data_IF_915034871778
#
_entry.id   IF_915034871778
#
_cell.length_a   1.000
_cell.length_b   1.000
_cell.length_c   1.000
_cell.angle_alpha   90.00
_cell.angle_beta   90.00
_cell.angle_gamma   90.00
#
_symmetry.space_group_name_H-M   'P 1'
#
loop_
_entity.id
_entity.type
_entity.pdbx_description
1 polymer ?
#
# COMPACT_ATOMS: atom_id res chain seq x y z
N UNK A 1 25.30 -30.67 59.09
CA UNK A 1 25.10 -29.47 60.54
C UNK A 1 24.07 -29.79 61.35
N UNK A 2 23.85 -30.27 62.02
CA UNK A 2 22.72 -30.24 63.62
C UNK A 2 21.38 -30.26 62.84
N UNK A 3 20.87 -30.95 63.41
CA UNK A 3 19.72 -31.28 64.02
C UNK A 3 19.45 -30.91 65.47
N UNK A 4 18.38 -30.19 65.88
CA UNK A 4 17.80 -30.89 67.45
C UNK A 4 16.53 -29.46 67.70
N UNK A 5 15.62 -30.59 68.57
CA UNK A 5 14.33 -30.38 69.68
C UNK A 5 13.44 -29.83 69.30
N UNK A 6 11.77 -29.91 69.19
CA UNK A 6 11.17 -30.25 70.05
C UNK A 6 11.13 -29.48 71.09
N UNK A 7 9.49 -29.27 71.15
CA UNK A 7 8.51 -29.46 72.46
C UNK A 7 6.91 -29.25 72.00
N UNK A 8 6.42 -29.94 72.37
CA UNK A 8 4.92 -29.81 72.55
C UNK A 8 3.95 -29.09 74.02
N UNK A 9 2.88 -28.67 73.77
CA UNK A 9 2.07 -29.18 75.00
C UNK A 9 0.56 -28.91 74.45
N UNK A 10 -0.91 -29.30 74.24
CA UNK A 10 -1.75 -29.87 75.55
C UNK A 10 -2.85 -28.86 75.04
N UNK A 11 -3.83 -29.16 74.68
CA UNK A 11 -5.29 -29.07 75.02
C UNK A 11 -5.67 -29.12 76.17
N UNK A 12 -6.80 -27.91 76.89
CA UNK A 12 -8.02 -27.91 77.85
C UNK A 12 -9.27 -27.36 77.44
N UNK A 13 -10.29 -27.70 77.36
CA UNK A 13 -11.78 -27.44 77.38
C UNK A 13 -12.36 -26.35 77.60
N UNK A 14 -13.41 -25.32 77.10
CA UNK A 14 -14.67 -25.25 77.95
C UNK A 14 -15.85 -25.28 77.27
N UNK A 15 -16.69 -25.75 76.86
CA UNK A 15 -18.30 -25.60 76.28
C UNK A 15 -19.18 -24.67 76.37
N UNK A 16 -20.19 -24.79 75.41
CA UNK A 16 -21.29 -23.95 75.62
C UNK A 16 -21.38 -22.34 75.91
N UNK A 17 -22.30 -21.92 74.77
CA UNK A 17 -23.40 -22.28 74.07
C UNK A 17 -24.22 -21.26 73.06
N UNK A 18 -24.74 -22.11 71.92
CA UNK A 18 -26.25 -21.65 71.45
C UNK A 18 -26.40 -21.59 69.38
N UNK A 19 -27.13 -22.33 69.31
CA UNK A 19 -27.94 -22.55 68.55
C UNK A 19 -27.49 -22.71 67.10
N UNK A 20 -27.60 -24.15 66.98
CA UNK A 20 -28.07 -24.47 65.68
C UNK A 20 -29.50 -24.04 64.97
N UNK A 21 -29.08 -22.86 63.96
CA UNK A 21 -30.42 -22.89 62.85
C UNK A 21 -30.30 -23.81 61.24
N UNK A 22 -31.02 -24.40 60.90
CA UNK A 22 -31.15 -25.68 59.60
C UNK A 22 -30.29 -25.10 58.79
N UNK A 23 -29.28 -25.69 58.70
CA UNK A 23 -28.51 -25.47 56.99
C UNK A 23 -29.07 -25.91 55.92
N UNK A 24 -29.95 -26.85 56.23
CA UNK A 24 -30.03 -28.03 55.14
C UNK A 24 -31.09 -27.68 54.31
N UNK A 25 -32.22 -26.81 54.89
CA UNK A 25 -33.43 -26.10 54.15
C UNK A 25 -33.36 -24.77 52.96
N UNK A 26 -31.70 -24.21 53.51
CA UNK A 26 -31.38 -23.31 52.72
C UNK A 26 -30.65 -23.64 52.09
N UNK A 27 -30.06 -25.10 51.39
CA UNK A 27 -28.95 -25.23 50.67
C UNK A 27 -30.11 -25.69 49.79
N UNK A 28 -31.32 -26.22 50.24
CA UNK A 28 -32.62 -26.65 49.30
C UNK A 28 -33.09 -25.50 48.14
N UNK A 29 -33.12 -24.63 48.61
CA UNK A 29 -33.80 -23.45 48.28
C UNK A 29 -33.00 -22.22 47.73
N UNK A 30 -31.64 -22.51 47.82
CA UNK A 30 -30.51 -22.00 47.10
C UNK A 30 -30.36 -22.44 46.22
N UNK A 31 -30.44 -23.74 45.38
CA UNK A 31 -30.32 -24.62 44.57
C UNK A 31 -31.52 -24.82 43.55
N UNK A 32 -32.78 -24.42 44.24
CA UNK A 32 -33.97 -24.13 43.08
C UNK A 32 -33.85 -22.89 42.43
N UNK A 33 -33.87 -22.02 43.16
CA UNK A 33 -33.33 -20.27 42.66
C UNK A 33 -32.21 -20.45 41.62
N UNK A 34 -31.02 -20.84 42.37
CA UNK A 34 -30.06 -21.37 41.23
C UNK A 34 -30.72 -21.72 39.96
N UNK A 35 -31.34 -23.03 40.05
CA UNK A 35 -32.00 -23.68 39.14
C UNK A 35 -32.61 -22.80 37.98
N UNK A 36 -33.56 -22.32 38.54
CA UNK A 36 -34.89 -21.32 37.82
C UNK A 36 -34.13 -20.24 37.50
N UNK A 37 -33.17 -19.83 38.09
CA UNK A 37 -32.03 -18.35 37.35
C UNK A 37 -31.67 -18.79 35.69
N UNK A 38 -30.76 -20.31 35.90
CA UNK A 38 -30.32 -20.69 34.76
C UNK A 38 -31.01 -21.38 33.43
N UNK A 39 -32.16 -21.61 34.14
CA UNK A 39 -33.41 -22.11 33.33
C UNK A 39 -33.86 -21.04 32.82
N UNK A 40 -34.11 -19.69 33.28
CA UNK A 40 -34.48 -18.26 32.14
C UNK A 40 -33.34 -17.79 31.76
N UNK A 41 -32.14 -17.60 32.31
CA UNK A 41 -31.00 -17.20 31.47
C UNK A 41 -30.93 -18.29 30.06
N UNK A 42 -31.26 -19.41 30.24
CA UNK A 42 -31.16 -20.19 28.78
C UNK A 42 -32.21 -20.14 27.75
N UNK A 43 -33.09 -19.66 28.26
CA UNK A 43 -34.23 -19.67 27.79
C UNK A 43 -34.30 -18.37 26.50
N UNK A 44 -33.61 -17.13 28.01
CA UNK A 44 -33.33 -16.20 27.22
C UNK A 44 -32.36 -16.23 26.70
N UNK A 45 -31.37 -16.64 26.36
CA UNK A 45 -30.20 -16.87 25.56
C UNK A 45 -30.96 -17.26 24.29
N UNK A 46 -31.68 -18.38 24.37
CA UNK A 46 -32.02 -18.58 22.98
C UNK A 46 -33.20 -18.08 22.44
N UNK A 47 -33.71 -17.44 22.92
CA UNK A 47 -34.47 -15.84 22.46
C UNK A 47 -33.83 -14.74 21.30
N UNK A 48 -33.06 -15.14 22.51
CA UNK A 48 -31.61 -13.93 21.74
C UNK A 48 -31.20 -14.48 20.37
N UNK A 49 -30.86 -15.49 20.45
CA UNK A 49 -30.21 -15.91 19.25
C UNK A 49 -31.09 -16.61 18.22
N UNK A 50 -32.47 -16.63 18.51
CA UNK A 50 -33.28 -16.85 17.46
C UNK A 50 -33.74 -15.55 16.65
N UNK A 51 -34.14 -14.23 17.79
CA UNK A 51 -34.55 -13.01 17.12
C UNK A 51 -32.81 -12.45 16.28
N UNK A 52 -32.14 -12.40 16.68
CA UNK A 52 -30.70 -12.41 15.85
C UNK A 52 -30.26 -13.07 14.77
N UNK A 53 -31.18 -14.49 14.65
CA UNK A 53 -31.40 -15.11 13.22
C UNK A 53 -32.15 -14.71 12.08
N UNK A 54 -32.99 -13.69 12.46
CA UNK A 54 -34.00 -13.19 11.09
C UNK A 54 -33.23 -12.43 10.47
N UNK A 55 -31.96 -11.76 10.39
CA UNK A 55 -31.49 -10.52 9.67
C UNK A 55 -30.27 -11.25 8.88
N UNK A 56 -30.19 -12.55 8.48
CA UNK A 56 -29.36 -13.07 7.22
C UNK A 56 -30.63 -13.54 6.44
N UNK A 57 -31.19 -12.05 5.76
CA UNK A 57 -31.32 -12.10 4.03
C UNK A 57 -30.19 -12.49 3.26
N UNK A 58 -30.30 -13.77 3.05
CA UNK A 58 -29.27 -13.95 1.98
C UNK A 58 -29.00 -12.67 1.23
N UNK A 59 -28.22 -12.60 1.09
CA UNK A 59 -27.24 -11.65 -0.30
C UNK A 59 -27.83 -12.06 -1.50
N UNK A 60 -28.55 -11.36 -2.39
CA UNK A 60 -29.19 -12.02 -3.26
C UNK A 60 -28.09 -11.75 -4.55
N UNK A 61 -27.74 -13.49 -4.99
CA UNK A 61 -26.96 -13.88 -6.39
C UNK A 61 -27.06 -13.16 -7.56
N UNK A 62 -26.54 -12.70 -8.06
CA UNK A 62 -26.34 -12.67 -9.42
C UNK A 62 -27.36 -11.98 -10.42
N UNK A 63 -26.96 -10.84 -10.97
CA UNK A 63 -27.98 -9.84 -11.40
C UNK A 63 -29.06 -9.64 -12.07
N UNK A 64 -30.14 -8.86 -11.66
CA UNK A 64 -31.19 -8.77 -12.13
C UNK A 64 -31.29 -7.93 -13.49
N UNK A 65 -31.66 -9.20 -14.24
CA UNK A 65 -31.56 -9.00 -15.98
C UNK A 65 -32.96 -8.79 -16.32
N UNK A 66 -33.22 -7.30 -16.20
CA UNK A 66 -34.75 -6.94 -16.94
C UNK A 66 -34.63 -6.61 -18.30
N UNK A 67 -35.41 -7.32 -19.27
CA UNK A 67 -35.58 -7.05 -20.59
C UNK A 67 -34.28 -7.04 -21.62
N UNK A 68 -33.35 -7.64 -21.20
CA UNK A 68 -31.82 -8.38 -21.48
C UNK A 68 -31.12 -6.91 -21.58
N UNK A 69 -31.61 -6.28 -20.35
CA UNK A 69 -30.65 -5.18 -19.60
C UNK A 69 -29.79 -5.73 -18.24
N UNK A 70 -28.75 -5.21 -18.14
CA UNK A 70 -27.80 -5.26 -17.30
C UNK A 70 -28.32 -4.52 -15.88
N UNK A 71 -28.53 -4.80 -14.98
CA UNK A 71 -29.16 -4.03 -13.67
C UNK A 71 -28.47 -4.34 -12.98
N UNK A 72 -26.93 -5.18 -12.82
CA UNK A 72 -25.94 -4.86 -11.68
C UNK A 72 -25.44 -3.74 -11.22
N UNK A 73 -24.96 -3.13 -9.92
CA UNK A 73 -24.73 -2.47 -9.85
C UNK A 73 -23.40 -1.88 -10.47
N UNK A 74 -22.63 -2.63 -10.54
CA UNK A 74 -21.42 -2.42 -11.71
C UNK A 74 -21.62 -2.05 -13.14
N UNK A 75 -22.89 -2.56 -13.64
CA UNK A 75 -23.66 -1.89 -14.93
C UNK A 75 -23.58 -0.75 -15.06
N UNK A 76 -24.74 -0.16 -13.65
CA UNK A 76 -25.37 0.94 -14.16
C UNK A 76 -24.34 1.70 -13.92
N UNK A 77 -23.50 1.55 -13.14
CA UNK A 77 -21.89 2.73 -12.50
C UNK A 77 -21.50 2.88 -13.62
N UNK A 78 -21.10 1.70 -14.80
CA UNK A 78 -20.23 1.96 -16.09
C UNK A 78 -21.00 2.88 -17.02
N UNK A 79 -22.10 1.48 -17.15
CA UNK A 79 -23.20 2.92 -17.98
C UNK A 79 -23.36 4.31 -17.56
N UNK A 80 -23.72 4.88 -16.35
CA UNK A 80 -23.21 6.40 -16.05
C UNK A 80 -22.23 7.16 -16.42
N UNK A 81 -20.89 6.32 -16.11
CA UNK A 81 -19.64 6.38 -16.39
C UNK A 81 -19.23 6.92 -17.94
N UNK A 82 -19.62 6.22 -18.66
CA UNK A 82 -19.23 6.47 -20.20
C UNK A 82 -20.71 7.44 -20.50
N UNK A 83 -22.07 7.24 -20.15
CA UNK A 83 -23.00 8.10 -20.82
C UNK A 83 -22.29 9.99 -20.03
N UNK A 84 -21.68 9.90 -18.89
CA UNK A 84 -21.20 11.25 -18.32
C UNK A 84 -19.77 11.95 -19.47
N UNK A 85 -19.13 11.21 -20.09
CA UNK A 85 -18.51 11.41 -21.13
C UNK A 85 -18.69 11.68 -22.53
N UNK A 86 -19.90 11.02 -22.85
CA UNK A 86 -20.58 10.89 -24.10
C UNK A 86 -20.47 12.81 -24.31
N UNK A 87 -20.64 13.55 -25.30
CA UNK A 87 -21.22 14.43 -25.68
C UNK A 87 -22.48 13.89 -27.13
N UNK A 88 -23.51 13.63 -26.65
CA UNK A 88 -24.81 13.00 -27.87
C UNK A 88 -25.48 14.46 -28.42
N UNK A 89 -24.78 15.41 -28.35
CA UNK A 89 -24.84 16.48 -30.17
C UNK A 89 -24.46 16.09 -30.82
N UNK A 90 -23.22 15.82 -30.75
CA UNK A 90 -22.15 15.19 -31.86
C UNK A 90 -22.56 13.95 -32.81
N UNK A 91 -22.97 13.90 -33.89
CA UNK A 91 -22.82 12.29 -34.91
C UNK A 91 -21.84 12.03 -34.89
N UNK A 92 -21.96 10.41 -34.35
CA UNK A 92 -20.83 9.57 -33.98
C UNK A 92 -20.16 9.21 -35.64
N UNK A 93 -21.02 9.12 -36.65
CA UNK A 93 -20.67 9.15 -37.89
C UNK A 93 -19.71 10.28 -38.19
N UNK A 94 -19.58 11.47 -37.70
CA UNK A 94 -18.40 12.54 -38.48
C UNK A 94 -17.38 12.21 -37.84
N UNK A 95 -17.88 12.58 -36.21
CA UNK A 95 -16.20 12.48 -35.09
C UNK A 95 -16.70 11.90 -33.48
N UNK A 96 -16.80 10.66 -34.39
CA UNK A 96 -16.82 9.48 -32.60
C UNK A 96 -15.73 9.80 -31.60
N UNK A 97 -14.57 10.69 -32.16
CA UNK A 97 -14.22 11.06 -30.71
C UNK A 97 -14.78 12.10 -29.79
N UNK A 98 -14.76 13.22 -30.34
CA UNK A 98 -15.93 14.38 -29.88
C UNK A 98 -17.44 13.63 -29.40
N UNK A 99 -17.80 12.61 -29.82
CA UNK A 99 -19.08 12.34 -29.27
C UNK A 99 -18.41 11.18 -28.13
N UNK A 100 -17.57 10.40 -28.15
CA UNK A 100 -17.69 9.36 -27.08
C UNK A 100 -16.86 10.05 -26.07
N UNK A 101 -16.19 11.13 -26.01
CA UNK A 101 -15.12 12.07 -24.87
C UNK A 101 -15.05 13.30 -24.60
N UNK A 102 -16.59 14.03 -25.39
CA UNK A 102 -16.48 15.67 -25.73
C UNK A 102 -17.12 16.12 -24.45
N UNK A 103 -17.61 15.31 -23.23
CA UNK A 103 -18.03 15.99 -22.33
C UNK A 103 -16.96 15.66 -20.87
N UNK A 104 -16.16 14.69 -21.02
CA UNK A 104 -15.01 14.28 -20.49
C UNK A 104 -14.14 15.51 -20.57
N UNK A 105 -13.30 15.85 -21.83
CA UNK A 105 -12.84 16.95 -22.14
C UNK A 105 -13.16 18.03 -21.62
N UNK A 106 -14.59 18.23 -21.51
CA UNK A 106 -15.14 19.60 -21.08
C UNK A 106 -15.01 19.65 -19.46
N UNK A 107 -15.24 18.69 -18.79
CA UNK A 107 -15.18 18.79 -17.17
C UNK A 107 -14.00 17.96 -16.69
N UNK A 108 -13.10 17.40 -17.47
CA UNK A 108 -11.87 17.33 -16.98
C UNK A 108 -10.98 18.44 -17.30
N UNK A 109 -10.64 19.43 -16.66
CA UNK A 109 -9.42 20.28 -17.23
C UNK A 109 -7.99 19.56 -16.83
N UNK A 110 -6.76 19.85 -17.31
CA UNK A 110 -5.78 19.43 -16.86
C UNK A 110 -5.45 20.36 -16.11
N UNK A 111 -5.01 19.87 -14.64
CA UNK A 111 -4.53 20.22 -13.58
C UNK A 111 -3.14 20.61 -13.65
N UNK A 112 -2.84 21.94 -12.77
CA UNK A 112 -1.72 22.50 -13.05
C UNK A 112 -0.37 21.96 -12.94
N UNK A 113 -0.31 20.37 -12.36
CA UNK A 113 0.82 19.49 -11.74
C UNK A 113 0.64 18.64 -13.05
N UNK A 114 -0.37 18.53 -13.84
CA UNK A 114 -0.16 17.43 -14.83
C UNK A 114 0.28 18.28 -16.56
N UNK A 115 0.61 17.04 -17.14
CA UNK A 115 0.51 17.73 -18.57
C UNK A 115 -0.21 17.01 -19.40
N UNK A 116 -1.19 15.68 -18.87
CA UNK A 116 -2.09 15.17 -19.83
C UNK A 116 -3.03 14.84 -18.57
N UNK A 117 -4.48 14.43 -18.78
CA UNK A 117 -5.85 13.79 -18.18
C UNK A 117 -6.43 12.61 -19.20
N UNK A 118 -6.52 11.52 -18.76
CA UNK A 118 -6.96 10.72 -19.49
C UNK A 118 -7.21 9.53 -18.46
N UNK A 119 -8.27 8.39 -18.95
CA UNK A 119 -8.64 7.22 -18.49
C UNK A 119 -7.16 6.46 -17.55
N UNK A 120 -6.41 6.82 -18.47
CA UNK A 120 -5.39 5.54 -17.92
C UNK A 120 -4.42 6.51 -16.98
N UNK A 121 -4.12 7.76 -16.52
CA UNK A 121 -3.71 8.16 -15.65
C UNK A 121 -5.06 8.25 -14.49
N UNK A 122 -5.97 8.30 -14.91
CA UNK A 122 -6.95 8.12 -13.55
C UNK A 122 -7.03 6.82 -12.90
N UNK A 123 -6.55 5.52 -13.70
CA UNK A 123 -6.47 4.42 -12.95
C UNK A 123 -5.13 4.12 -13.30
N UNK A 124 -4.25 4.83 -13.32
CA UNK A 124 -2.39 4.72 -12.53
C UNK A 124 -2.80 4.61 -11.12
N UNK A 125 -3.43 6.23 -10.99
CA UNK A 125 -3.16 6.64 -9.97
C UNK A 125 -4.41 5.85 -9.23
N UNK A 126 -5.21 5.32 -9.04
CA UNK A 126 -5.87 4.22 -8.26
C UNK A 126 -5.26 2.98 -7.89
N UNK A 127 -4.26 2.97 -8.97
CA UNK A 127 -2.83 1.52 -8.54
C UNK A 127 -1.77 2.48 -7.92
N UNK A 128 -1.41 3.25 -7.80
CA UNK A 128 -0.34 3.79 -7.10
C UNK A 128 -0.78 4.07 -5.57
N UNK A 129 -2.02 4.46 -5.29
CA UNK A 129 -3.24 5.20 -4.09
C UNK A 129 -2.64 3.80 -3.17
N UNK A 130 -3.38 2.36 -3.99
CA UNK A 130 -3.26 1.06 -3.51
C UNK A 130 -1.79 0.97 -3.10
N UNK A 131 -1.04 0.81 -3.98
CA UNK A 131 0.70 0.62 -4.04
C UNK A 131 1.41 1.32 -2.77
N UNK A 132 0.81 2.73 -2.36
CA UNK A 132 1.23 3.53 -2.03
C UNK A 132 0.91 3.29 -0.11
N UNK A 133 -0.44 2.82 0.09
CA UNK A 133 -1.17 2.37 1.09
C UNK A 133 -0.01 0.58 1.61
N UNK A 134 -0.04 -0.67 0.77
CA UNK A 134 0.67 -1.44 0.99
C UNK A 134 2.45 -1.38 1.58
N UNK A 135 2.64 0.17 1.25
CA UNK A 135 4.33 0.65 1.62
C UNK A 135 4.04 1.19 2.66
N UNK A 136 2.87 2.06 2.91
CA UNK A 136 2.99 2.39 4.53
C UNK A 136 2.36 1.71 5.68
N UNK A 137 2.03 0.31 5.19
CA UNK A 137 1.62 -0.70 6.48
C UNK A 137 2.82 -0.92 7.03
N UNK A 138 2.52 -1.47 8.27
CA UNK A 138 3.64 -1.94 9.62
C UNK A 138 4.11 -2.99 9.00
N UNK A 139 5.55 -3.01 8.43
CA UNK A 139 6.67 -4.11 8.72
C UNK A 139 5.80 -5.02 9.46
N UNK A 140 5.71 -6.17 9.23
CA UNK A 140 5.96 -7.65 10.74
C UNK A 140 7.13 -8.62 10.61
N UNK A 141 6.92 -8.98 11.81
CA UNK A 141 8.25 -9.71 11.85
C UNK A 141 8.70 -10.94 10.81
N UNK A 142 7.43 -11.49 10.59
CA UNK A 142 7.40 -12.23 9.56
C UNK A 142 7.26 -12.32 8.37
N UNK A 143 7.50 -10.94 7.71
CA UNK A 143 7.57 -10.28 6.32
C UNK A 143 8.98 -10.62 6.04
N UNK A 144 8.98 -11.53 4.33
CA UNK A 144 9.70 -11.74 3.92
C UNK A 144 10.95 -10.92 3.37
N UNK A 145 11.96 -10.60 3.17
CA UNK A 145 13.19 -9.36 2.97
C UNK A 145 12.44 -8.45 1.80
N UNK A 146 12.25 -9.19 0.36
CA UNK A 146 11.88 -7.96 -0.09
C UNK A 146 11.07 -7.49 0.18
N UNK A 147 9.96 -7.97 0.12
CA UNK A 147 8.64 -6.40 1.05
C UNK A 147 9.50 -5.84 2.36
N UNK A 148 9.79 -5.92 3.31
CA UNK A 148 10.86 -4.96 4.13
C UNK A 148 12.01 -4.15 3.09
N UNK A 149 13.00 -4.72 2.33
CA UNK A 149 13.47 -4.02 1.53
C UNK A 149 12.41 -2.73 0.70
N UNK A 150 11.69 -3.01 0.07
CA UNK A 150 10.80 -1.98 -0.58
C UNK A 150 10.28 -1.18 -0.13
N UNK A 151 9.76 -1.94 1.60
CA UNK A 151 9.14 -0.66 2.46
C UNK A 151 9.84 0.25 3.06
N UNK A 152 11.35 -0.29 3.27
CA UNK A 152 12.30 0.39 3.58
C UNK A 152 12.96 1.87 3.12
N UNK A 153 12.93 1.50 1.41
CA UNK A 153 13.32 2.11 0.54
C UNK A 153 12.69 2.87 0.28
N UNK A 154 11.00 2.80 -0.03
CA UNK A 154 10.33 3.70 0.35
C UNK A 154 10.25 4.91 1.01
N UNK A 155 10.12 4.35 2.46
CA UNK A 155 10.17 4.95 3.79
C UNK A 155 11.76 5.81 3.49
N UNK A 156 12.97 5.91 3.36
CA UNK A 156 13.92 6.54 2.37
C UNK A 156 13.11 7.82 1.88
N UNK A 157 12.90 7.42 1.13
CA UNK A 157 12.33 8.41 -0.21
C UNK A 157 11.57 9.63 0.85
N UNK A 158 10.45 9.26 1.35
CA UNK A 158 9.27 9.85 1.99
C UNK A 158 10.10 10.51 2.82
N UNK A 159 11.63 10.29 3.38
CA UNK A 159 11.85 11.27 4.77
C UNK A 159 12.15 12.60 4.48
N UNK A 160 11.93 13.62 3.88
CA UNK A 160 12.12 14.78 3.53
C UNK A 160 13.08 15.35 4.86
N UNK A 161 12.83 15.16 5.98
CA UNK A 161 13.44 15.97 6.72
C UNK A 161 15.12 15.56 6.58
N UNK A 162 15.42 14.10 6.99
CA UNK A 162 16.63 13.94 6.29
C UNK A 162 17.08 13.80 4.94
N UNK A 163 16.21 14.12 4.01
CA UNK A 163 17.05 14.82 3.08
C UNK A 163 17.07 16.15 2.72
N UNK A 164 16.54 17.19 3.72
CA UNK A 164 16.61 18.34 4.02
C UNK A 164 18.11 18.62 4.80
N UNK A 165 18.11 17.42 5.42
CA UNK A 165 19.60 18.08 6.52
C UNK A 165 20.76 17.05 6.15
N UNK A 166 20.61 16.31 4.55
CA UNK A 166 21.68 15.93 4.13
C UNK A 166 21.98 17.33 3.20
N UNK A 167 21.36 17.80 2.43
CA UNK A 167 21.51 19.11 1.67
C UNK A 167 22.24 18.52 0.80
N UNK A 168 23.25 19.45 0.33
CA UNK A 168 24.28 19.22 -0.85
C UNK A 168 25.09 18.00 -0.18
N UNK A 169 25.13 17.78 0.67
CA UNK A 169 26.62 17.10 1.21
C UNK A 169 26.39 15.72 0.33
N UNK A 170 25.77 14.77 -0.02
CA UNK A 170 25.86 13.61 -0.69
C UNK A 170 26.16 13.86 -2.30
N UNK A 171 25.50 14.85 -2.64
CA UNK A 171 25.58 15.53 -4.32
C UNK A 171 26.98 15.44 -3.94
N UNK A 172 28.20 16.76 -3.24
CA UNK A 172 29.48 17.36 -3.49
C UNK A 172 30.37 15.44 -3.58
N UNK A 173 30.06 14.66 -2.37
CA UNK A 173 30.78 13.54 -2.37
C UNK A 173 30.68 13.03 -3.87
N UNK A 174 29.16 13.18 -4.60
CA UNK A 174 29.83 12.09 -5.49
C UNK A 174 30.35 13.07 -6.64
N UNK A 175 29.95 14.49 -7.17
CA UNK A 175 30.79 15.24 -7.72
C UNK A 175 32.26 15.11 -7.73
N UNK A 176 33.18 15.19 -6.28
CA UNK A 176 34.72 15.38 -6.26
C UNK A 176 34.72 13.93 -6.99
N UNK A 177 33.75 12.86 -6.77
CA UNK A 177 34.14 11.42 -7.03
C UNK A 177 34.68 11.58 -8.42
N UNK A 178 34.07 12.37 -9.10
CA UNK A 178 33.88 12.33 -11.04
C UNK A 178 34.98 13.76 -11.50
N UNK A 179 36.14 14.10 -10.37
CA UNK A 179 37.05 15.34 -10.91
C UNK A 179 36.33 16.39 -11.08
N UNK A 180 35.11 16.81 -9.78
CA UNK A 180 35.02 18.19 -9.80
C UNK A 180 33.55 18.30 -10.57
N UNK A 181 33.11 19.78 -10.86
CA UNK A 181 32.11 19.94 -11.78
C UNK A 181 32.68 21.37 -12.45
N UNK A 182 33.03 21.90 -13.34
CA UNK A 182 33.19 23.15 -13.79
C UNK A 182 32.49 24.38 -13.87
N UNK A 183 31.61 24.01 -13.50
CA UNK A 183 30.37 25.17 -13.29
C UNK A 183 30.40 25.31 -11.83
N UNK A 184 30.73 24.47 -10.86
CA UNK A 184 30.75 25.08 -9.29
C UNK A 184 32.31 25.13 -8.69
N UNK A 185 33.37 24.66 -9.55
CA UNK A 185 34.48 24.74 -8.90
C UNK A 185 35.54 26.07 -9.63
N UNK A 186 35.07 26.28 -10.90
CA UNK A 186 34.92 27.57 -11.59
C UNK A 186 36.99 27.23 -12.05
N UNK A 187 37.49 28.23 -11.65
CA UNK A 187 39.11 28.32 -12.38
C UNK A 187 39.68 27.25 -11.61
N UNK A 188 39.58 26.69 -10.28
CA UNK A 188 40.10 25.64 -9.66
C UNK A 188 39.53 24.27 -10.31
N UNK A 189 38.87 24.46 -11.12
CA UNK A 189 38.48 22.99 -11.82
C UNK A 189 39.75 22.74 -12.76
N UNK A 190 40.31 21.71 -12.67
CA UNK A 190 41.11 21.39 -13.83
C UNK A 190 41.29 20.16 -14.65
N UNK A 191 41.26 20.47 -15.51
CA UNK A 191 40.78 19.74 -16.85
C UNK A 191 41.21 18.88 -17.11
N UNK A 192 42.67 18.66 -16.79
CA UNK A 192 43.82 17.32 -17.10
C UNK A 192 43.56 16.51 -16.18
N UNK A 193 42.89 16.65 -15.13
CA UNK A 193 42.70 15.38 -14.00
C UNK A 193 40.96 15.08 -14.55
N UNK A 194 40.05 15.79 -15.54
CA UNK A 194 38.93 14.85 -16.19
C UNK A 194 39.08 13.82 -16.60
N UNK A 195 38.82 12.51 -16.81
CA UNK A 195 38.34 12.01 -18.06
C UNK A 195 37.11 11.20 -17.99
N UNK A 196 36.63 11.52 -19.02
CA UNK A 196 34.75 11.21 -19.21
C UNK A 196 34.55 9.79 -19.13
N UNK A 197 35.42 8.90 -19.22
CA UNK A 197 34.98 7.70 -19.55
C UNK A 197 35.25 7.45 -17.80
N UNK A 198 36.07 7.37 -17.42
CA UNK A 198 36.44 7.35 -16.40
C UNK A 198 34.81 8.03 -15.19
N UNK A 199 34.62 8.93 -15.43
CA UNK A 199 33.10 9.74 -14.87
C UNK A 199 31.79 8.94 -15.19
N UNK A 200 32.14 8.64 -16.58
CA UNK A 200 31.07 7.66 -16.97
C UNK A 200 31.15 6.01 -16.23
N UNK A 201 32.18 5.42 -15.82
CA UNK A 201 32.17 3.95 -15.46
C UNK A 201 31.80 4.59 -13.90
N UNK A 202 32.12 5.24 -13.27
CA UNK A 202 32.29 5.70 -11.89
C UNK A 202 30.78 5.63 -11.53
N UNK A 203 29.68 6.42 -12.75
CA UNK A 203 28.49 6.93 -12.33
C UNK A 203 28.04 5.73 -12.73
N UNK A 204 27.98 4.65 -13.69
CA UNK A 204 27.56 3.78 -13.64
C UNK A 204 27.74 2.76 -12.31
N UNK A 205 29.00 2.64 -11.96
CA UNK A 205 28.87 1.84 -10.57
C UNK A 205 28.30 2.52 -9.40
N UNK A 206 28.20 3.58 -9.22
CA UNK A 206 27.13 4.32 -8.02
C UNK A 206 25.51 4.41 -8.50
N UNK A 207 25.51 3.45 -9.50
CA UNK A 207 24.04 3.78 -10.14
C UNK A 207 23.07 4.27 -10.88
N UNK A 208 24.41 5.45 -11.40
CA UNK A 208 23.25 6.52 -12.19
C UNK A 208 23.63 6.28 -13.21
N UNK A 209 21.99 6.86 -14.59
CA UNK A 209 22.47 6.01 -15.83
C UNK A 209 23.66 7.33 -16.45
N UNK A 210 25.04 6.23 -16.37
CA UNK A 210 25.52 7.55 -17.61
C UNK A 210 25.87 7.21 -18.82
N UNK A 211 24.78 7.86 -19.56
CA UNK A 211 24.31 7.27 -20.88
C UNK A 211 24.07 9.34 -21.83
N UNK A 212 25.27 10.30 -21.53
CA UNK A 212 25.34 11.17 -21.95
C UNK A 212 26.22 11.48 -23.24
N UNK A 213 27.10 10.49 -23.33
CA UNK A 213 27.78 10.86 -24.81
C UNK A 213 27.64 9.67 -25.45
N UNK A 214 27.57 7.89 -25.01
CA UNK A 214 27.07 7.34 -25.59
C UNK A 214 25.91 6.33 -24.89
N UNK A 215 25.35 5.80 -25.53
CA UNK A 215 24.04 5.11 -24.76
C UNK A 215 24.55 3.43 -24.90
N UNK A 216 24.92 2.69 -23.60
CA UNK A 216 25.46 1.41 -23.97
C UNK A 216 24.60 0.84 -23.01
N UNK A 217 23.81 -0.16 -23.51
CA UNK A 217 22.70 -1.36 -23.31
C UNK A 217 23.47 -2.95 -23.54
N UNK A 218 22.88 -3.70 -22.64
CA UNK A 218 22.59 -4.81 -23.13
C UNK A 218 21.61 -5.64 -23.45
N UNK A 219 21.70 -5.41 -24.46
CA UNK A 219 20.54 -6.13 -25.18
C UNK A 219 20.12 -7.22 -26.20
N UNK A 220 19.36 -8.35 -26.07
CA UNK A 220 18.94 -9.40 -27.10
C UNK A 220 19.55 -9.03 -28.56
N UNK A 221 19.99 -10.00 -28.69
CA UNK A 221 20.58 -10.53 -30.34
C UNK A 221 19.55 -10.74 -31.16
N UNK A 222 19.05 -9.50 -32.06
CA UNK A 222 18.06 -9.54 -32.66
C UNK A 222 17.40 -10.92 -33.93
N UNK A 223 18.90 -11.48 -34.17
CA UNK A 223 18.89 -12.50 -35.00
C UNK A 223 19.49 -14.03 -34.23
N UNK A 224 19.59 -13.95 -33.19
CA UNK A 224 19.49 -14.84 -32.09
C UNK A 224 18.98 -14.47 -30.58
N UNK A 225 18.02 -14.80 -30.65
CA UNK A 225 17.65 -14.18 -28.92
C UNK A 225 17.90 -15.33 -27.27
N UNK A 226 18.71 -16.30 -27.91
CA UNK A 226 19.26 -16.60 -26.69
C UNK A 226 20.67 -15.89 -26.88
N UNK A 227 21.68 -14.88 -27.57
CA UNK A 227 22.50 -14.17 -27.14
C UNK A 227 22.08 -12.56 -26.55
N UNK A 228 23.25 -12.22 -25.68
CA UNK A 228 23.26 -10.87 -25.32
C UNK A 228 24.22 -10.45 -25.76
N UNK A 229 23.93 -9.14 -26.19
CA UNK A 229 24.97 -8.12 -27.19
C UNK A 229 25.23 -6.37 -26.61
N UNK A 230 26.45 -6.08 -26.82
CA UNK A 230 26.18 -4.46 -26.42
C UNK A 230 25.96 -3.77 -27.33
N UNK A 231 24.89 -3.36 -27.37
CA UNK A 231 23.98 -2.03 -28.25
C UNK A 231 24.70 -0.55 -27.74
N UNK A 232 25.33 -0.33 -28.76
CA UNK A 232 26.16 1.20 -28.60
C UNK A 232 24.76 1.81 -29.84
N UNK A 233 24.48 3.53 -29.07
CA UNK A 233 23.70 3.76 -29.76
C UNK A 233 23.88 5.53 -29.33
N UNK A 234 23.08 6.41 -30.26
CA UNK A 234 23.26 7.58 -29.62
C UNK A 234 22.13 7.65 -28.27
N UNK A 235 23.28 8.91 -27.67
CA UNK A 235 22.11 9.20 -26.43
C UNK A 235 21.01 9.96 -26.54
N UNK A 236 19.93 9.67 -26.09
CA UNK A 236 18.59 10.51 -25.84
C UNK A 236 19.27 11.95 -25.60
N UNK A 237 18.90 12.94 -26.28
CA UNK A 237 19.10 14.42 -25.89
C UNK A 237 18.24 14.76 -25.13
N UNK A 238 18.29 15.48 -24.22
CA UNK A 238 16.85 16.62 -23.43
C UNK A 238 16.37 17.37 -24.53
N UNK A 239 16.62 17.43 -25.95
CA UNK A 239 16.31 18.61 -26.67
C UNK A 239 15.17 17.21 -27.76
N UNK A 240 15.42 16.37 -27.99
CA UNK A 240 14.72 15.28 -28.58
C UNK A 240 13.44 14.61 -28.12
N UNK A 241 13.16 14.71 -26.68
CA UNK A 241 11.72 14.45 -25.68
C UNK A 241 11.14 15.49 -26.35
N UNK A 242 11.10 16.88 -26.23
CA UNK A 242 9.97 17.79 -26.66
C UNK A 242 9.47 17.59 -28.08
N UNK A 243 9.76 16.93 -28.40
CA UNK A 243 9.55 16.25 -30.18
C UNK A 243 8.27 15.09 -30.10
N UNK A 244 8.78 14.37 -29.02
CA UNK A 244 8.11 12.82 -29.00
C UNK A 244 6.86 12.63 -28.31
N UNK A 245 6.43 13.77 -28.04
CA UNK A 245 5.07 13.65 -27.14
C UNK A 245 3.70 14.79 -27.67
N UNK A 246 4.23 14.83 -28.85
CA UNK A 246 3.27 15.64 -29.94
C UNK A 246 2.78 15.30 -31.18
N UNK A 247 2.42 13.99 -31.19
CA UNK A 247 1.65 13.34 -32.32
C UNK A 247 1.06 12.20 -31.89
#
# INVERSE_FOLDING_TARGET
MNAFHSFPKINFPMENLIHFVSWKNLRRHIKSVVFTLVALGTILCIVIVALNTQSKEAVPTIPAIANNVCLAPDCVIMASKILNNMDLKIDPCTDFYSFTCGNFMKNTPVPADEYIVSSFQDAQKQVLLQLRNLLEERSTSKELLPFKLVKNFYKSCMNTTAIEADGLKTIKIILSSLNGWPVIEGDEWYYAKFDWKQAMYTLRNIGFSANYLIKLDVIIDLQNSSLRVISVIKPISRFEFRSANFS
#
